data_IF_104781863438
#
_entry.id   IF_104781863438
#
_cell.length_a   1.000
_cell.length_b   1.000
_cell.length_c   1.000
_cell.angle_alpha   90.00
_cell.angle_beta   90.00
_cell.angle_gamma   90.00
#
_symmetry.space_group_name_H-M   'P 1'
#
loop_
_entity.id
_entity.type
_entity.pdbx_description
1 polymer ?
#
# COMPACT_ATOMS: atom_id res chain seq x y z
N UNK A 1 3.85 -8.50 2.57
CA UNK A 1 3.26 -7.38 2.13
C UNK A 1 1.72 -7.62 2.06
N UNK A 2 0.80 -6.52 2.28
CA UNK A 2 -0.96 -7.06 2.00
C UNK A 2 -1.54 -6.15 1.71
N UNK A 3 -2.23 -6.32 0.70
CA UNK A 3 -2.69 -5.55 0.05
C UNK A 3 -4.11 -5.92 -1.27
N UNK A 4 -4.46 -4.93 -1.84
CA UNK A 4 -5.12 -5.14 -2.73
C UNK A 4 -5.88 -4.19 -3.58
N UNK A 5 -6.00 -4.59 -4.82
CA UNK A 5 -6.53 -3.05 -6.06
C UNK A 5 -7.65 -2.75 -5.80
N UNK A 6 -7.73 -1.80 -5.60
CA UNK A 6 -9.16 -0.42 -6.10
C UNK A 6 -9.53 0.05 -6.92
N UNK A 7 -10.93 0.72 -7.25
CA UNK A 7 -11.14 1.51 -7.98
C UNK A 7 -9.93 2.96 -7.87
N UNK A 8 -10.18 3.28 -6.53
CA UNK A 8 -9.65 4.50 -6.11
C UNK A 8 -8.11 4.40 -6.21
N UNK A 9 -7.43 3.29 -6.51
CA UNK A 9 -6.10 2.94 -6.22
C UNK A 9 -5.72 1.29 -5.76
N UNK A 10 -4.26 1.40 -4.73
CA UNK A 10 -4.34 0.29 -3.95
C UNK A 10 -3.99 0.51 -2.39
N UNK A 11 -5.01 -0.47 -2.22
CA UNK A 11 -4.86 -0.37 -0.69
C UNK A 11 -4.22 -1.18 0.16
N UNK A 12 -3.63 -0.62 0.88
CA UNK A 12 -1.65 -1.38 1.50
C UNK A 12 -2.01 -1.93 2.81
N UNK A 13 -2.07 -2.66 3.19
CA UNK A 13 -1.58 -2.76 4.41
C UNK A 13 -0.23 -2.34 5.25
N UNK A 14 -0.75 -1.89 5.85
CA UNK A 14 0.03 -1.47 7.30
C UNK A 14 0.17 -0.81 9.02
N UNK A 15 0.39 -1.66 9.15
CA UNK A 15 0.70 -1.76 10.98
C UNK A 15 -0.60 -1.45 11.54
N UNK A 16 -1.15 -2.25 10.85
CA UNK A 16 -2.79 -2.60 11.43
C UNK A 16 -3.90 -1.93 11.09
N UNK A 17 -3.54 -0.98 9.77
CA UNK A 17 -4.47 -0.46 9.37
C UNK A 17 -4.27 -0.26 7.61
N UNK A 18 -5.11 0.07 6.62
CA UNK A 18 -5.21 -0.01 5.28
C UNK A 18 -5.08 1.44 5.13
N UNK A 19 -4.22 1.75 3.99
CA UNK A 19 -3.96 3.10 3.67
C UNK A 19 -4.08 3.04 1.55
N UNK A 20 -4.80 4.26 1.55
CA UNK A 20 -4.91 4.15 -0.04
C UNK A 20 -3.40 4.65 -0.99
N UNK A 21 -2.58 4.30 -1.72
CA UNK A 21 -2.18 4.27 -2.43
C UNK A 21 -2.34 4.39 -4.28
N UNK A 22 -1.48 5.54 -4.44
CA UNK A 22 -2.14 5.57 -6.22
C UNK A 22 -2.03 4.28 -6.74
N UNK A 23 -0.61 3.01 -6.46
CA UNK A 23 -0.67 2.09 -7.03
C UNK A 23 0.26 1.32 -6.06
N UNK A 24 0.49 0.15 -6.21
CA UNK A 24 0.83 -0.81 -5.70
C UNK A 24 2.55 -0.57 -5.99
N UNK A 25 3.11 -0.04 -6.59
CA UNK A 25 4.48 0.43 -6.93
C UNK A 25 4.58 1.17 -5.66
N UNK A 26 3.96 2.10 -5.78
CA UNK A 26 3.46 3.26 -4.43
C UNK A 26 3.69 2.38 -3.24
N UNK A 27 2.85 1.71 -2.68
CA UNK A 27 2.82 0.98 -1.53
C UNK A 27 4.30 -0.23 -1.78
N UNK A 28 4.94 -0.77 -2.40
CA UNK A 28 5.84 -1.24 -2.25
C UNK A 28 6.97 -0.28 -1.95
N UNK A 29 7.46 1.31 -2.64
CA UNK A 29 8.51 1.73 -2.60
C UNK A 29 8.09 2.50 -0.81
N UNK A 30 7.05 2.51 -0.52
CA UNK A 30 6.80 2.96 1.04
C UNK A 30 7.07 1.65 1.87
N UNK A 31 6.94 0.63 1.60
CA UNK A 31 7.77 -0.14 2.58
C UNK A 31 8.90 -0.21 2.43
N UNK A 32 9.82 -0.67 1.50
CA UNK A 32 11.13 -0.45 1.47
C UNK A 32 11.68 1.00 2.19
N UNK A 33 11.07 2.17 1.97
CA UNK A 33 11.41 2.91 2.64
C UNK A 33 11.56 3.01 4.76
N UNK A 34 10.10 2.15 4.60
CA UNK A 34 10.16 2.53 6.42
C UNK A 34 10.56 0.95 6.39
N UNK A 35 11.27 0.45 6.28
CA UNK A 35 11.86 -0.77 6.66
C UNK A 35 13.45 -0.84 6.82
#
# INVERSE_FOLDING_TARGET
MKGYDTDAGYMGFIEGRYMLFSSEAEYYEYMLNEC
#
